data_IF_415958059291
#
_entry.id   IF_415958059291
#
_cell.length_a   1.000
_cell.length_b   1.000
_cell.length_c   1.000
_cell.angle_alpha   90.00
_cell.angle_beta   90.00
_cell.angle_gamma   90.00
#
_symmetry.space_group_name_H-M   'P 1'
#
loop_
_entity.id
_entity.type
_entity.pdbx_description
1 polymer ?
#
# COMPACT_ATOMS: atom_id res chain seq x y z
N UNK A 1 -10.29 -13.32 15.90
CA UNK A 1 -11.20 -15.04 15.19
C UNK A 1 -10.22 -15.29 15.01
N UNK A 2 -10.48 -16.79 15.58
CA UNK A 2 -8.80 -17.84 15.46
C UNK A 2 -8.97 -18.58 14.07
N UNK A 3 -7.87 -18.76 13.71
CA UNK A 3 -7.89 -19.97 12.14
C UNK A 3 -9.07 -20.63 11.81
N UNK A 4 -9.51 -21.78 13.33
CA UNK A 4 -9.82 -22.57 13.44
C UNK A 4 -11.44 -22.04 12.92
N UNK A 5 -11.92 -21.04 12.98
CA UNK A 5 -13.78 -20.31 12.07
C UNK A 5 -13.27 -20.09 11.10
N UNK A 6 -12.27 -19.85 10.44
CA UNK A 6 -12.20 -19.70 8.72
C UNK A 6 -13.58 -20.73 8.15
N UNK A 7 -13.50 -21.90 8.13
CA UNK A 7 -14.13 -22.65 7.09
C UNK A 7 -15.31 -21.98 7.75
N UNK A 8 -16.16 -21.25 8.46
CA UNK A 8 -17.56 -21.15 8.93
C UNK A 8 -17.73 -20.03 8.24
N UNK A 9 -16.74 -18.97 7.86
CA UNK A 9 -16.84 -17.96 7.17
C UNK A 9 -17.34 -18.34 5.74
N UNK A 10 -17.33 -19.37 5.14
CA UNK A 10 -17.61 -19.75 3.74
C UNK A 10 -19.27 -20.66 3.96
N UNK A 11 -19.54 -20.66 5.15
CA UNK A 11 -20.68 -21.64 5.21
C UNK A 11 -21.85 -20.42 5.45
N UNK A 12 -21.63 -19.18 5.64
CA UNK A 12 -22.37 -18.06 6.03
C UNK A 12 -23.10 -17.22 4.65
N UNK A 13 -23.04 -18.55 3.33
CA UNK A 13 -23.76 -18.05 2.21
C UNK A 13 -25.32 -18.71 2.23
N UNK A 14 -26.16 -18.84 3.36
CA UNK A 14 -27.20 -19.65 2.74
C UNK A 14 -27.31 -20.65 2.48
N UNK A 15 -26.62 -21.44 2.85
CA UNK A 15 -26.50 -22.94 1.28
C UNK A 15 -25.93 -22.56 0.62
N UNK A 16 -25.59 -21.65 -0.24
CA UNK A 16 -24.84 -20.91 -1.20
C UNK A 16 -23.26 -21.36 -1.66
N UNK A 17 -22.62 -21.65 -2.44
CA UNK A 17 -21.07 -21.33 -2.59
C UNK A 17 -21.06 -20.59 -3.01
N UNK A 18 -19.63 -19.90 -2.44
CA UNK A 18 -19.00 -18.71 -2.89
C UNK A 18 -18.27 -19.38 -4.43
N UNK A 19 -18.02 -18.41 -5.65
CA UNK A 19 -17.69 -19.05 -6.82
C UNK A 19 -16.19 -17.88 -6.94
N UNK A 20 -16.08 -16.39 -6.14
CA UNK A 20 -14.49 -16.00 -5.75
C UNK A 20 -14.41 -15.40 -4.42
N UNK A 21 -13.32 -15.72 -4.34
CA UNK A 21 -12.73 -15.29 -3.02
C UNK A 21 -11.39 -14.43 -2.91
N UNK A 22 -11.83 -12.97 -2.86
CA UNK A 22 -10.72 -12.04 -2.86
C UNK A 22 -9.73 -11.70 -1.41
N UNK A 23 -8.73 -11.97 -1.11
CA UNK A 23 -8.35 -11.99 -0.24
C UNK A 23 -7.29 -10.35 -0.05
N UNK A 24 -7.82 -9.04 0.33
CA UNK A 24 -7.91 -8.06 1.17
C UNK A 24 -7.25 -8.09 2.12
N UNK A 25 -7.34 -9.22 3.17
CA UNK A 25 -6.65 -8.99 4.40
C UNK A 25 -5.40 -9.14 5.14
N UNK A 26 -4.98 -8.91 6.30
CA UNK A 26 -3.45 -9.07 6.46
C UNK A 26 -3.33 -7.71 7.15
N UNK A 27 -1.76 -8.03 7.88
CA UNK A 27 -1.63 -6.45 8.51
C UNK A 27 -0.88 -5.75 7.56
N UNK A 28 -0.72 -4.62 7.28
CA UNK A 28 -0.37 -3.19 6.32
C UNK A 28 0.74 -2.56 6.94
N UNK A 29 0.17 -2.18 8.22
CA UNK A 29 1.06 -1.51 9.48
C UNK A 29 2.96 -1.74 8.84
N UNK A 30 3.58 -0.74 8.41
CA UNK A 30 5.21 -0.97 8.89
C UNK A 30 5.51 -1.56 10.56
N UNK A 31 6.79 -1.59 10.60
CA UNK A 31 7.51 -1.54 11.66
C UNK A 31 6.81 -2.79 12.54
N UNK A 32 6.36 -3.49 12.60
CA UNK A 32 5.56 -4.78 12.85
C UNK A 32 6.46 -5.76 13.54
N UNK A 33 5.96 -6.54 14.75
CA UNK A 33 6.95 -7.87 14.93
C UNK A 33 6.59 -8.69 13.91
N UNK A 34 7.79 -9.64 13.94
CA UNK A 34 7.74 -10.42 12.57
C UNK A 34 6.86 -11.63 12.35
N UNK A 35 6.27 -11.62 14.05
CA UNK A 35 5.40 -13.05 14.37
C UNK A 35 3.38 -12.22 13.72
N UNK A 36 3.82 -10.75 14.17
CA UNK A 36 2.44 -10.30 13.50
C UNK A 36 2.07 -10.89 11.97
N UNK A 37 3.02 -10.34 11.74
CA UNK A 37 3.03 -10.13 9.91
C UNK A 37 2.32 -11.94 9.22
N UNK A 38 3.13 -12.49 10.37
CA UNK A 38 3.01 -14.31 9.84
C UNK A 38 2.09 -14.65 10.78
N UNK A 39 1.21 -14.13 11.67
CA UNK A 39 -0.02 -15.16 12.24
C UNK A 39 -1.25 -14.15 11.39
N UNK A 40 -1.33 -12.98 11.15
CA UNK A 40 -2.39 -11.90 10.63
C UNK A 40 -2.02 -11.83 8.91
N UNK A 41 -1.68 -12.27 8.61
CA UNK A 41 -0.60 -12.35 6.86
C UNK A 41 -0.61 -13.40 6.11
N UNK A 42 0.27 -14.02 6.82
CA UNK A 42 0.21 -15.61 6.15
C UNK A 42 -0.72 -16.66 6.21
N UNK A 43 -0.86 -16.73 7.73
CA UNK A 43 -1.42 -18.03 8.30
C UNK A 43 -3.07 -17.31 7.93
N UNK A 44 -3.13 -16.32 7.35
CA UNK A 44 -4.79 -15.83 7.48
C UNK A 44 -4.72 -16.35 5.97
N UNK A 45 -3.76 -16.39 4.94
CA UNK A 45 -3.97 -16.37 3.47
C UNK A 45 -4.00 -17.94 3.31
N UNK A 46 -2.89 -18.57 4.05
CA UNK A 46 -3.09 -19.93 3.68
C UNK A 46 -4.19 -20.66 3.96
N UNK A 47 -4.76 -20.42 5.29
CA UNK A 47 -6.15 -20.64 5.57
C UNK A 47 -7.20 -20.73 4.78
N UNK A 48 -7.55 -19.49 4.26
CA UNK A 48 -8.70 -19.03 3.44
C UNK A 48 -7.82 -20.28 1.71
N UNK A 49 -6.96 -19.81 1.78
CA UNK A 49 -6.31 -21.55 0.37
C UNK A 49 -6.21 -22.10 0.08
N UNK A 50 -6.25 -22.76 0.98
CA UNK A 50 -6.79 -24.60 1.35
C UNK A 50 -8.35 -24.63 1.84
N UNK A 51 -8.64 -23.81 2.76
CA UNK A 51 -10.52 -23.65 2.24
C UNK A 51 -11.12 -23.43 0.83
N UNK A 52 -10.61 -22.55 0.39
CA UNK A 52 -10.94 -22.34 -0.98
C UNK A 52 -10.46 -23.50 -2.12
N UNK A 53 -9.50 -24.30 -2.04
CA UNK A 53 -9.19 -25.64 -2.81
C UNK A 53 -10.27 -26.30 -2.56
N UNK A 54 -10.51 -26.72 -1.38
CA UNK A 54 -11.08 -28.00 -0.46
C UNK A 54 -12.54 -27.79 -0.91
N UNK A 55 -13.08 -26.71 -1.26
CA UNK A 55 -14.33 -26.33 -1.64
C UNK A 55 -14.40 -26.06 -3.41
N UNK A 56 -13.40 -26.41 -4.03
CA UNK A 56 -13.26 -25.50 -5.61
C UNK A 56 -13.67 -24.32 -6.06
N UNK A 57 -13.38 -23.40 -5.02
CA UNK A 57 -13.53 -22.20 -5.42
C UNK A 57 -13.11 -22.01 -7.08
N UNK A 58 -13.99 -20.97 -7.96
CA UNK A 58 -13.41 -21.28 -9.35
C UNK A 58 -12.63 -19.95 -9.40
N UNK A 59 -11.76 -18.82 -8.38
CA UNK A 59 -11.42 -18.08 -8.38
C UNK A 59 -10.45 -18.26 -6.96
N UNK A 60 -9.31 -17.63 -6.48
CA UNK A 60 -9.14 -17.34 -5.18
C UNK A 60 -7.65 -16.07 -5.82
N UNK A 61 -8.26 -14.62 -5.39
CA UNK A 61 -7.49 -13.63 -5.90
C UNK A 61 -6.62 -12.99 -4.80
N UNK A 62 -5.25 -13.18 -4.53
CA UNK A 62 -4.38 -12.63 -3.65
C UNK A 62 -3.78 -11.11 -3.82
N UNK A 63 -4.50 -10.39 -2.74
CA UNK A 63 -3.62 -9.22 -2.86
C UNK A 63 -2.16 -8.86 -1.70
N UNK A 64 -0.92 -8.55 -2.84
CA UNK A 64 0.08 -8.81 -2.58
C UNK A 64 1.14 -7.23 -2.90
N UNK A 65 1.75 -7.58 -2.67
CA UNK A 65 2.61 -5.56 -3.06
C UNK A 65 4.13 -6.02 -3.92
N UNK A 66 4.04 -5.05 -4.91
CA UNK A 66 5.24 -4.75 -5.97
C UNK A 66 6.85 -4.29 -4.89
N UNK A 67 6.65 -4.21 -3.59
CA UNK A 67 7.87 -3.79 -2.72
C UNK A 67 8.53 -5.46 -2.40
N UNK A 68 8.38 -6.27 -3.37
CA UNK A 68 8.70 -7.75 -3.00
C UNK A 68 9.93 -8.05 -3.61
N UNK A 69 9.98 -6.67 -4.87
CA UNK A 69 11.22 -6.70 -5.39
C UNK A 69 12.37 -5.03 -4.59
N UNK A 70 13.55 -5.80 -5.54
CA UNK A 70 14.74 -4.75 -5.12
C UNK A 70 14.48 -3.35 -5.34
N UNK A 71 14.73 -2.49 -4.25
CA UNK A 71 14.95 -1.24 -4.80
C UNK A 71 16.23 -0.51 -5.38
N UNK A 72 15.42 -0.09 -6.92
CA UNK A 72 16.14 0.24 -7.77
C UNK A 72 14.96 1.00 -9.10
N UNK A 73 15.61 2.05 -9.71
CA UNK A 73 15.07 2.70 -10.55
C UNK A 73 15.08 1.95 -12.40
N UNK A 74 15.03 0.38 -12.15
CA UNK A 74 14.58 0.29 -13.45
C UNK A 74 13.35 -0.70 -12.95
N UNK A 75 12.33 -0.70 -13.58
CA UNK A 75 11.00 -1.23 -13.85
C UNK A 75 11.16 -2.73 -13.73
N UNK A 76 10.47 -3.57 -12.66
CA UNK A 76 10.35 -5.20 -12.40
C UNK A 76 9.68 -5.41 -13.10
N UNK A 77 9.94 -6.50 -13.41
CA UNK A 77 8.79 -7.28 -14.63
C UNK A 77 8.21 -8.68 -13.32
N UNK A 78 7.45 -9.40 -13.41
CA UNK A 78 7.00 -10.78 -12.88
C UNK A 78 8.08 -11.99 -12.66
N UNK A 79 8.73 -12.19 -13.77
CA UNK A 79 9.71 -12.83 -13.91
C UNK A 79 11.15 -12.69 -13.15
N UNK A 80 11.15 -11.01 -12.37
CA UNK A 80 12.53 -11.00 -11.77
C UNK A 80 12.11 -11.46 -10.52
N UNK A 81 13.90 -11.68 -10.10
CA UNK A 81 13.56 -12.31 -8.93
C UNK A 81 13.29 -11.54 -7.85
N UNK A 82 12.73 -11.60 -6.82
CA UNK A 82 12.21 -10.83 -5.35
C UNK A 82 13.31 -10.49 -4.69
N UNK A 83 13.74 -9.18 -4.03
CA UNK A 83 13.84 -9.15 -3.07
C UNK A 83 13.99 -8.43 -2.16
N UNK A 84 12.86 -8.54 -1.02
CA UNK A 84 12.33 -7.76 -0.50
C UNK A 84 13.15 -7.28 0.58
N UNK A 85 12.57 -6.42 1.62
CA UNK A 85 14.00 -5.50 2.33
C UNK A 85 12.82 -5.48 3.62
N UNK A 86 11.69 -5.15 3.40
CA UNK A 86 10.96 -4.85 5.11
C UNK A 86 9.78 -6.37 5.33
N UNK A 87 10.22 -6.62 6.85
CA UNK A 87 9.21 -7.79 6.88
C UNK A 87 7.79 -8.13 6.55
N UNK A 88 7.00 -7.21 6.35
CA UNK A 88 5.92 -7.31 5.59
C UNK A 88 6.13 -7.45 3.95
N UNK A 89 6.92 -7.24 3.33
CA UNK A 89 7.41 -7.71 1.81
C UNK A 89 8.00 -9.23 1.93
N UNK A 90 8.61 -9.46 2.96
CA UNK A 90 9.49 -10.87 2.84
C UNK A 90 7.92 -11.70 3.36
N UNK A 91 7.16 -11.26 4.54
CA UNK A 91 5.88 -12.34 4.44
C UNK A 91 5.06 -12.30 3.62
N UNK A 92 4.76 -11.01 2.69
CA UNK A 92 4.42 -10.99 1.42
C UNK A 92 4.45 -11.81 0.24
N UNK A 93 5.75 -12.09 -0.11
CA UNK A 93 6.70 -13.17 -0.74
C UNK A 93 6.71 -14.59 -0.37
N UNK A 94 6.97 -14.61 0.97
CA UNK A 94 6.41 -16.09 1.92
C UNK A 94 5.16 -16.63 1.29
N UNK A 95 3.92 -15.59 1.90
CA UNK A 95 2.84 -16.05 1.50
C UNK A 95 2.30 -16.20 -0.10
N UNK A 96 2.87 -15.79 -1.08
CA UNK A 96 2.78 -15.70 -2.36
C UNK A 96 3.48 -17.11 -2.88
N UNK A 97 4.85 -17.71 -2.55
CA UNK A 97 5.00 -18.64 -2.64
C UNK A 97 4.15 -19.88 -2.14
N UNK A 98 3.74 -19.71 -0.80
CA UNK A 98 3.21 -20.79 0.06
C UNK A 98 1.97 -21.19 -0.47
N UNK A 99 1.26 -19.90 -0.86
CA UNK A 99 -0.18 -20.35 -1.82
C UNK A 99 -0.37 -21.09 -3.31
N UNK A 100 1.01 -20.96 -3.67
CA UNK A 100 1.42 -21.44 -4.93
C UNK A 100 1.45 -23.17 -5.01
N UNK A 101 1.70 -23.38 -3.79
CA UNK A 101 1.78 -24.69 -3.40
C UNK A 101 0.47 -26.01 -3.20
N UNK A 102 -0.27 -24.59 -3.33
CA UNK A 102 -2.10 -25.26 -2.23
C UNK A 102 -2.29 -26.11 -4.10
N UNK A 103 -2.12 -27.18 -4.00
CA UNK A 103 -3.06 -28.14 -5.15
C UNK A 103 -4.78 -27.63 -5.27
N UNK A 104 -4.97 -27.86 -6.14
CA UNK A 104 -6.56 -27.25 -6.65
C UNK A 104 -6.71 -25.81 -6.62
N UNK A 105 -5.83 -25.20 -6.28
CA UNK A 105 -6.13 -23.72 -5.79
C UNK A 105 -6.04 -22.67 -7.43
N UNK A 106 -7.10 -22.18 -7.63
CA UNK A 106 -7.17 -21.30 -8.78
C UNK A 106 -6.55 -20.08 -8.23
N UNK A 107 -5.59 -19.80 -8.36
CA UNK A 107 -5.04 -18.97 -7.89
C UNK A 107 -4.49 -17.58 -8.71
N UNK A 108 -4.85 -16.08 -8.38
CA UNK A 108 -3.88 -15.34 -8.86
C UNK A 108 -3.72 -14.14 -7.62
N UNK A 109 -2.77 -13.75 -8.04
CA UNK A 109 -1.71 -12.58 -6.76
C UNK A 109 -1.26 -11.09 -7.71
N UNK A 110 -1.93 -10.15 -7.00
CA UNK A 110 -1.55 -9.12 -7.22
C UNK A 110 -0.47 -8.24 -6.57
N UNK A 111 0.18 -8.05 -7.14
CA UNK A 111 1.17 -7.27 -6.48
C UNK A 111 1.02 -5.93 -6.99
N UNK A 112 0.25 -4.81 -6.18
CA UNK A 112 0.22 -3.51 -5.56
C UNK A 112 1.43 -2.73 -5.96
N UNK A 113 1.32 -1.90 -6.71
CA UNK A 113 2.20 -0.54 -6.49
C UNK A 113 1.62 0.24 -5.68
N UNK A 114 1.97 1.19 -4.70
CA UNK A 114 1.37 2.27 -3.92
C UNK A 114 0.62 2.60 -4.33
N UNK A 115 -0.68 2.32 -3.64
CA UNK A 115 -2.24 2.15 -3.49
C UNK A 115 -2.07 3.64 -3.12
N UNK A 116 -3.03 4.80 -4.20
CA UNK A 116 -3.64 5.91 -3.21
C UNK A 116 -5.12 6.42 -3.50
N UNK A 117 -5.58 7.24 -2.95
CA UNK A 117 -6.98 7.84 -3.23
C UNK A 117 -7.51 8.13 -2.11
N UNK A 118 -8.79 7.87 -2.12
CA UNK A 118 -10.00 8.09 -0.74
C UNK A 118 -9.58 7.32 0.67
N UNK A 119 -10.10 7.62 1.47
CA UNK A 119 -9.62 6.80 2.89
C UNK A 119 -8.46 6.41 2.87
N UNK A 120 -7.16 6.83 2.67
CA UNK A 120 -5.75 6.12 2.56
C UNK A 120 -5.36 6.21 3.74
N UNK A 121 -4.53 4.98 4.49
CA UNK A 121 -4.56 4.92 5.91
C UNK A 121 -2.77 4.38 5.47
N UNK A 122 -2.53 4.81 3.92
CA UNK A 122 -0.66 4.02 4.24
C UNK A 122 0.06 5.36 4.19
N UNK A 123 1.00 4.93 2.89
CA UNK A 123 1.72 5.81 3.11
C UNK A 123 1.89 7.20 2.46
N UNK A 124 0.61 7.27 1.90
CA UNK A 124 0.61 8.77 2.31
C UNK A 124 -0.35 9.89 3.42
N UNK A 125 -0.27 9.27 4.37
CA UNK A 125 -0.81 9.59 5.34
C UNK A 125 -0.25 10.68 6.09
N UNK A 126 1.14 9.72 6.51
CA UNK A 126 2.41 10.82 7.11
C UNK A 126 2.53 11.83 6.49
N UNK A 127 2.81 11.85 5.52
CA UNK A 127 3.13 13.42 4.06
C UNK A 127 2.04 14.50 4.45
N UNK A 128 0.94 13.77 4.06
CA UNK A 128 -0.63 14.52 4.27
C UNK A 128 -0.62 15.32 5.17
N UNK A 129 -0.47 14.49 6.38
CA UNK A 129 -1.02 14.85 8.07
C UNK A 129 0.69 15.92 8.12
N UNK A 130 1.78 15.76 8.11
CA UNK A 130 3.07 16.71 8.06
C UNK A 130 2.83 17.99 7.34
N UNK A 131 2.28 17.70 6.58
CA UNK A 131 1.64 18.97 5.57
C UNK A 131 0.96 19.73 5.98
N UNK A 132 0.21 19.44 6.88
CA UNK A 132 -1.01 19.93 7.22
C UNK A 132 -0.19 20.87 8.63
N UNK A 133 0.42 20.06 9.24
CA UNK A 133 1.29 20.51 10.89
C UNK A 133 2.23 21.37 10.03
N UNK A 134 3.15 21.27 9.31
CA UNK A 134 4.48 22.35 8.67
C UNK A 134 3.52 24.07 8.18
N UNK A 135 2.21 23.61 7.48
CA UNK A 135 1.25 24.75 7.46
C UNK A 135 1.02 25.98 7.82
N UNK A 136 0.52 24.71 9.47
CA UNK A 136 0.51 25.50 10.67
C UNK A 136 1.85 26.09 11.28
N UNK A 137 2.81 25.86 11.21
CA UNK A 137 3.88 26.44 11.64
C UNK A 137 4.41 27.38 10.64
N UNK A 138 3.99 27.47 9.99
CA UNK A 138 4.49 28.47 8.79
C UNK A 138 6.01 28.01 8.13
N UNK A 139 6.17 27.05 7.64
CA UNK A 139 7.37 26.47 7.60
C UNK A 139 7.36 25.51 6.24
N UNK A 140 8.50 25.59 5.63
CA UNK A 140 8.85 24.58 4.78
C UNK A 140 8.81 23.23 4.85
N UNK A 141 8.13 22.00 4.43
CA UNK A 141 7.94 20.84 4.85
C UNK A 141 9.23 20.31 3.97
N UNK A 142 10.37 19.47 5.00
CA UNK A 142 11.54 18.87 4.21
C UNK A 142 10.95 17.67 4.15
N UNK A 143 11.50 16.74 2.81
CA UNK A 143 11.72 15.72 2.22
C UNK A 143 12.66 14.87 2.42
N UNK A 144 12.98 13.92 3.74
CA UNK A 144 14.14 13.21 3.93
C UNK A 144 14.60 12.09 2.78
N UNK A 145 14.04 12.35 1.50
CA UNK A 145 14.51 11.49 0.41
C UNK A 145 15.31 12.11 -0.84
N UNK A 146 15.58 11.60 -1.60
CA UNK A 146 15.71 12.22 -3.19
C UNK A 146 14.70 12.32 -4.02
N UNK A 147 14.99 13.54 -4.35
CA UNK A 147 13.64 14.39 -5.05
C UNK A 147 13.04 13.14 -6.38
N UNK A 148 14.38 12.51 -6.99
CA UNK A 148 13.77 11.43 -8.17
C UNK A 148 13.41 10.20 -7.86
N UNK A 149 14.07 9.73 -6.49
CA UNK A 149 13.37 8.73 -5.96
C UNK A 149 12.02 8.21 -6.75
N UNK A 150 11.74 6.85 -7.44
CA UNK A 150 10.78 6.57 -7.73
C UNK A 150 9.53 5.83 -7.04
N UNK A 151 8.45 6.20 -7.20
CA UNK A 151 7.58 5.92 -6.42
C UNK A 151 6.09 5.26 -7.19
N UNK A 152 6.30 4.29 -7.95
CA UNK A 152 4.91 3.93 -8.41
C UNK A 152 4.09 4.05 -7.72
N UNK A 153 3.24 3.99 -8.57
CA UNK A 153 1.35 4.18 -7.99
C UNK A 153 0.27 3.57 -8.61
N UNK A 154 -0.80 3.42 -8.00
CA UNK A 154 -1.77 3.15 -8.26
C UNK A 154 -3.13 3.47 -7.73
N UNK A 155 -3.99 3.94 -8.24
CA UNK A 155 -5.47 4.19 -7.59
C UNK A 155 -5.93 3.31 -6.95
N UNK A 156 -6.88 3.70 -5.74
CA UNK A 156 -7.52 2.82 -4.97
C UNK A 156 -8.36 1.97 -6.23
N UNK A 157 -9.00 2.82 -6.65
CA UNK A 157 -10.47 2.40 -7.10
C UNK A 157 -10.33 1.78 -8.43
N UNK A 158 -9.10 1.43 -9.34
CA UNK A 158 -8.24 0.69 -10.14
C UNK A 158 -7.72 -0.26 -9.48
N UNK A 159 -7.40 -0.29 -7.97
CA UNK A 159 -6.85 -1.46 -7.59
C UNK A 159 -8.05 -2.60 -7.09
N UNK A 160 -9.29 -1.86 -7.11
CA UNK A 160 -9.81 -2.60 -6.54
C UNK A 160 -10.99 -3.31 -7.78
N UNK A 161 -10.80 -2.64 -8.79
CA UNK A 161 -11.64 -3.03 -10.36
C UNK A 161 -10.39 -4.33 -10.76
N UNK A 162 -9.26 -4.07 -10.81
CA UNK A 162 -8.36 -5.14 -10.94
C UNK A 162 -8.31 -6.08 -10.17
N UNK A 163 -8.46 -6.16 -8.87
CA UNK A 163 -8.99 -7.31 -8.13
C UNK A 163 -10.38 -8.24 -8.45
N UNK A 164 -11.37 -7.19 -9.01
CA UNK A 164 -12.56 -8.01 -9.88
C UNK A 164 -12.16 -8.54 -10.70
N UNK A 165 -11.46 -7.61 -11.94
CA UNK A 165 -11.26 -8.25 -13.16
C UNK A 165 -10.36 -9.48 -13.08
N UNK A 166 -9.79 -9.48 -12.44
CA UNK A 166 -8.64 -10.55 -12.09
C UNK A 166 -9.30 -11.80 -11.35
N UNK A 167 -10.20 -11.68 -10.86
CA UNK A 167 -11.06 -12.52 -10.42
C UNK A 167 -12.02 -13.49 -11.35
N UNK A 168 -12.42 -12.73 -12.38
CA UNK A 168 -13.83 -12.84 -13.53
C UNK A 168 -13.05 -13.54 -14.63
N UNK A 169 -11.50 -12.46 -15.02
CA UNK A 169 -10.24 -13.66 -15.61
C UNK A 169 -9.99 -14.83 -15.62
N UNK A 170 -9.70 -15.25 -13.86
CA UNK A 170 -8.96 -16.28 -13.42
C UNK A 170 -10.14 -17.58 -13.48
N UNK A 171 -11.31 -16.95 -13.01
CA UNK A 171 -12.58 -18.86 -13.48
C UNK A 171 -12.28 -18.90 -14.95
N UNK A 172 -12.00 -18.26 -15.99
CA UNK A 172 -11.76 -18.98 -16.91
C UNK A 172 -10.71 -19.28 -17.67
N UNK A 173 -9.86 -18.43 -17.49
CA UNK A 173 -7.91 -18.64 -17.80
C UNK A 173 -7.78 -19.96 -17.54
N UNK A 174 -6.84 -20.58 -18.72
CA UNK A 174 -6.17 -21.60 -18.89
C UNK A 174 -5.44 -21.87 -17.54
N UNK A 175 -5.09 -23.45 -17.00
CA UNK A 175 -4.36 -23.60 -16.13
C UNK A 175 -2.53 -23.25 -16.11
N UNK A 176 -2.27 -23.20 -17.85
CA UNK A 176 -0.65 -22.30 -17.94
C UNK A 176 -0.64 -21.02 -17.49
N UNK A 177 -2.05 -20.48 -17.78
CA UNK A 177 -1.61 -18.77 -17.45
C UNK A 177 -1.14 -18.47 -16.20
N UNK A 178 -0.34 -16.61 -16.79
CA UNK A 178 -0.22 -16.61 -15.08
C UNK A 178 -0.65 -16.57 -14.17
N UNK A 179 0.32 -17.06 -12.93
CA UNK A 179 -0.43 -16.70 -11.92
C UNK A 179 -0.20 -15.26 -10.93
N UNK A 180 0.85 -14.53 -11.51
CA UNK A 180 1.23 -13.30 -10.49
C UNK A 180 1.25 -12.27 -11.66
N UNK A 181 0.54 -11.04 -11.22
CA UNK A 181 0.38 -10.07 -11.89
C UNK A 181 1.02 -8.69 -10.87
N UNK A 182 2.14 -7.61 -11.93
CA UNK A 182 2.36 -6.47 -11.27
C UNK A 182 0.98 -5.23 -11.24
N UNK A 183 0.77 -4.93 -10.56
CA UNK A 183 -0.58 -3.58 -10.67
C UNK A 183 -0.09 -2.10 -10.92
N UNK A 184 0.13 -1.73 -11.64
CA UNK A 184 0.73 0.33 -11.51
C UNK A 184 0.20 0.75 -12.78
N UNK A 185 -0.09 2.07 -12.03
CA UNK A 185 -0.46 2.93 -12.97
C UNK A 185 0.59 3.48 -14.10
N UNK A 186 0.49 4.68 -15.02
CA UNK A 186 1.02 4.92 -15.96
C UNK A 186 1.86 6.36 -15.69
N UNK A 187 1.99 6.70 -14.44
CA UNK A 187 2.46 7.95 -13.94
C UNK A 187 3.89 8.03 -14.10
N UNK A 188 4.27 6.85 -13.69
CA UNK A 188 6.07 7.33 -13.09
C UNK A 188 6.15 7.97 -12.35
N UNK A 189 5.70 7.85 -10.99
CA UNK A 189 5.50 9.00 -10.05
C UNK A 189 6.66 8.83 -8.91
N UNK A 190 7.27 9.80 -8.57
CA UNK A 190 8.46 9.75 -7.36
C UNK A 190 7.95 11.18 -6.37
N UNK A 191 8.75 11.12 -5.55
CA UNK A 191 8.76 11.78 -4.17
C UNK A 191 8.60 13.19 -4.59
N UNK A 192 9.12 13.78 -5.81
CA UNK A 192 9.58 15.22 -6.50
C UNK A 192 7.71 15.40 -6.70
N UNK A 193 7.56 14.50 -7.51
CA UNK A 193 5.96 14.40 -8.01
C UNK A 193 5.19 14.63 -6.50
N UNK A 194 5.58 13.63 -5.47
CA UNK A 194 4.14 13.98 -3.85
C UNK A 194 4.02 15.04 -3.68
N UNK A 195 5.54 15.59 -3.33
CA UNK A 195 5.80 17.25 -3.21
C UNK A 195 5.47 18.10 -3.76
N UNK A 196 5.20 17.96 -5.17
CA UNK A 196 4.95 19.26 -5.88
C UNK A 196 3.79 19.30 -5.79
N UNK A 197 2.69 18.20 -5.67
CA UNK A 197 1.07 17.94 -5.45
C UNK A 197 0.96 18.74 -3.94
N UNK A 198 1.74 17.99 -2.78
CA UNK A 198 1.48 18.22 -1.24
C UNK A 198 1.85 19.97 -1.19
N UNK A 199 2.70 20.30 -2.16
CA UNK A 199 3.07 21.96 -2.15
C UNK A 199 1.30 23.11 -2.43
N UNK A 200 1.20 22.42 -3.89
CA UNK A 200 -0.26 23.34 -4.56
C UNK A 200 -0.99 22.63 -3.81
N UNK A 201 -1.74 21.56 -3.34
CA UNK A 201 -2.85 21.53 -2.24
C UNK A 201 -3.03 22.16 -0.94
N UNK A 202 -1.39 22.34 -0.12
CA UNK A 202 -1.51 23.04 1.09
C UNK A 202 -0.78 24.29 1.04
N UNK A 203 -0.43 24.84 0.01
CA UNK A 203 0.39 26.35 -0.44
C UNK A 203 1.89 26.20 0.62
N UNK A 204 2.41 25.54 0.88
CA UNK A 204 3.35 25.36 1.63
C UNK A 204 4.55 25.64 0.55
N UNK A 205 5.91 25.25 0.58
CA UNK A 205 7.43 24.77 0.69
C UNK A 205 7.53 23.77 0.86
N UNK A 206 7.47 22.84 -0.05
CA UNK A 206 8.44 21.41 0.18
C UNK A 206 9.78 21.92 -0.28
N UNK A 207 10.53 21.23 0.16
CA UNK A 207 12.22 21.32 0.43
C UNK A 207 12.89 19.89 0.24
N UNK A 208 14.23 19.77 -0.65
CA UNK A 208 15.07 18.81 -0.70
C UNK A 208 16.42 18.87 -0.09
N UNK A 209 16.80 18.28 1.22
CA UNK A 209 18.42 18.24 1.45
C UNK A 209 19.18 18.01 0.37
N UNK A 210 20.02 18.45 0.23
CA UNK A 210 21.04 18.04 -0.54
C UNK A 210 21.77 16.37 0.36
N UNK A 211 22.26 15.98 -0.88
CA UNK A 211 23.21 14.51 -0.29
C UNK A 211 23.86 14.53 1.07
N UNK A 212 24.79 15.49 1.20
CA UNK A 212 25.78 15.08 2.23
C UNK A 212 24.45 15.50 3.24
N UNK A 213 23.53 16.66 3.40
CA UNK A 213 22.54 16.57 4.40
C UNK A 213 21.55 15.48 5.05
N UNK A 214 21.19 14.62 3.73
CA UNK A 214 20.72 13.77 3.92
C UNK A 214 21.55 12.09 4.39
N UNK A 215 22.73 12.33 3.96
CA UNK A 215 23.99 11.33 4.77
C UNK A 215 24.02 11.82 6.02
N UNK A 216 23.91 13.04 6.85
CA UNK A 216 23.93 13.38 8.28
C UNK A 216 23.10 13.12 9.19
N UNK A 217 21.53 13.08 7.96
CA UNK A 217 20.25 12.61 9.00
C UNK A 217 20.52 11.10 8.74
N UNK A 218 20.62 10.29 8.14
CA UNK A 218 20.53 8.99 8.04
C UNK A 218 21.44 8.19 9.73
N UNK A 219 22.82 8.93 9.87
CA UNK A 219 23.62 8.81 10.91
C UNK A 219 23.00 8.95 12.18
N UNK A 220 22.02 10.14 12.25
CA UNK A 220 21.37 10.56 13.68
C UNK A 220 20.10 10.30 13.23
N UNK A 221 19.35 9.15 12.73
CA UNK A 221 18.28 9.26 12.20
C UNK A 221 17.14 9.03 13.55
N UNK A 222 17.78 8.47 14.25
CA UNK A 222 16.59 8.39 15.95
C UNK A 222 16.77 9.61 16.41
N UNK A 223 17.46 10.46 16.42
CA UNK A 223 17.07 11.42 17.32
C UNK A 223 16.33 12.98 16.47
N UNK A 224 16.83 12.62 14.96
CA UNK A 224 15.80 13.41 14.38
C UNK A 224 14.50 13.09 13.97
N UNK A 225 14.90 12.02 13.77
CA UNK A 225 13.23 11.68 14.31
C UNK A 225 11.89 11.67 15.48
N UNK A 226 12.80 11.33 16.30
CA UNK A 226 12.12 11.79 18.36
C UNK A 226 11.90 13.63 18.08
N UNK A 227 12.50 14.09 17.32
CA UNK A 227 12.79 15.73 17.52
C UNK A 227 11.39 15.85 16.23
N UNK A 228 11.32 15.24 15.27
CA UNK A 228 10.12 15.60 14.36
C UNK A 228 8.77 15.11 14.79
N UNK A 229 8.72 14.12 15.06
CA UNK A 229 7.66 13.13 15.67
C UNK A 229 7.04 13.93 16.87
N UNK A 230 8.17 14.47 18.47
CA UNK A 230 7.50 15.48 19.38
C UNK A 230 6.95 16.85 18.67
N UNK A 231 7.37 17.08 18.18
CA UNK A 231 6.96 18.30 17.55
C UNK A 231 5.72 18.45 16.75
N UNK A 232 5.77 17.33 15.61
CA UNK A 232 4.86 16.98 14.71
C UNK A 232 3.29 16.47 15.66
N UNK A 233 3.54 15.74 16.66
CA UNK A 233 2.50 15.35 17.36
C UNK A 233 1.78 16.15 18.27
N UNK A 234 2.40 17.05 19.10
CA UNK A 234 2.16 18.22 19.63
C UNK A 234 1.06 19.09 19.08
N UNK A 235 1.27 19.74 18.01
CA UNK A 235 0.63 20.55 16.69
C UNK A 235 -0.18 19.81 16.53
N UNK A 236 0.02 18.60 15.77
CA UNK A 236 -1.63 17.57 15.69
C UNK A 236 -2.78 17.47 16.63
N UNK A 237 -2.31 17.24 17.74
CA UNK A 237 -2.88 17.53 18.83
C UNK A 237 -3.25 18.33 19.12
N UNK A 238 -2.93 19.65 19.26
CA UNK A 238 -3.62 20.71 19.13
C UNK A 238 -4.33 20.97 18.17
N UNK A 239 -4.32 21.11 17.00
CA UNK A 239 -5.27 21.18 15.43
C UNK A 239 -6.88 20.40 15.65
N UNK A 240 -6.35 18.79 16.31
CA UNK A 240 -7.24 18.07 16.58
C UNK A 240 -8.32 18.75 17.70
N UNK A 241 -7.81 19.24 18.93
CA UNK A 241 -8.63 19.76 19.90
C UNK A 241 -9.00 20.87 19.98
N UNK A 242 -8.40 21.85 18.62
CA UNK A 242 -9.33 22.45 17.93
C UNK A 242 -10.77 22.56 17.82
N UNK A 243 -10.80 21.59 16.85
CA UNK A 243 -11.72 20.93 15.68
C UNK A 243 -12.65 19.79 16.59
N UNK A 244 -12.70 19.59 18.58
CA UNK A 244 -13.12 18.82 18.87
C UNK A 244 -13.48 17.83 18.28
N UNK A 245 -12.02 16.62 17.52
CA UNK A 245 -11.89 15.30 17.37
C UNK A 245 -11.38 14.92 18.46
N UNK A 246 -11.75 14.07 18.91
CA UNK A 246 -11.62 12.85 19.81
C UNK A 246 -11.25 11.49 19.42
N UNK A 247 -11.44 11.42 17.98
CA UNK A 247 -11.71 10.09 18.03
C UNK A 247 -10.62 10.15 16.21
N UNK A 248 -9.51 10.32 16.11
CA UNK A 248 -9.13 11.32 15.01
C UNK A 248 -8.73 10.00 13.66
N UNK A 249 -9.28 8.95 14.23
CA UNK A 249 -9.00 7.56 13.14
C UNK A 249 -7.60 6.97 13.22
N UNK A 250 -7.20 6.45 12.06
CA UNK A 250 -5.64 5.27 11.51
C UNK A 250 -4.60 6.88 11.31
N UNK A 251 -5.49 8.11 10.75
CA UNK A 251 -4.29 8.98 10.28
C UNK A 251 -3.13 9.61 11.74
N UNK A 252 -2.09 9.82 11.35
CA UNK A 252 -1.54 10.92 12.33
C UNK A 252 -0.14 11.54 11.52
N UNK A 253 0.51 12.73 12.07
CA UNK A 253 1.96 13.17 11.48
C UNK A 253 2.99 12.43 11.79
N UNK A 254 3.01 10.94 12.40
CA UNK A 254 3.88 9.88 12.84
C UNK A 254 5.15 9.74 11.86
N UNK A 255 6.52 10.17 11.57
CA UNK A 255 7.04 9.62 10.71
C UNK A 255 8.14 8.25 11.22
N UNK A 256 7.42 6.92 10.51
CA UNK A 256 7.78 5.84 10.84
C UNK A 256 9.54 5.55 10.41
N UNK A 257 10.43 5.25 11.26
CA UNK A 257 12.06 4.91 10.63
C UNK A 257 11.61 3.93 9.35
N UNK A 258 11.26 3.14 9.66
CA UNK A 258 10.99 2.22 8.15
C UNK A 258 10.60 2.37 6.78
N UNK A 259 9.57 4.01 7.06
CA UNK A 259 9.31 4.95 5.94
C UNK A 259 10.88 5.35 5.33
N UNK A 260 11.78 5.98 6.35
CA UNK A 260 12.81 6.34 5.79
C UNK A 260 13.85 5.24 5.23
N UNK A 261 13.52 3.93 5.26
CA UNK A 261 14.42 3.09 4.70
C UNK A 261 14.27 2.74 2.85
N UNK A 262 12.89 3.40 2.92
CA UNK A 262 11.91 3.75 1.77
C UNK A 262 12.90 3.71 0.47
N UNK A 263 12.87 3.32 -0.76
CA UNK A 263 13.70 2.65 -1.86
C UNK A 263 12.82 3.06 -3.28
N UNK A 264 13.50 2.93 -4.04
CA UNK A 264 12.86 3.43 -5.59
C UNK A 264 12.06 2.07 -5.33
N UNK A 265 10.59 2.55 -6.11
CA UNK A 265 9.66 1.78 -6.35
C UNK A 265 9.47 2.16 -7.81
N UNK A 266 9.72 0.66 -8.89
CA UNK A 266 9.70 0.48 -10.10
C UNK A 266 8.88 -0.75 -10.71
N UNK A 267 8.00 -0.73 -11.39
CA UNK A 267 7.56 -2.19 -11.74
C UNK A 267 6.79 -1.79 -13.37
N UNK A 268 6.79 -3.05 -13.85
CA UNK A 268 6.15 -3.17 -14.86
C UNK A 268 5.04 -3.87 -15.19
N UNK A 269 3.85 -3.21 -15.59
CA UNK A 269 2.74 -3.98 -15.26
C UNK A 269 1.88 -4.20 -16.82
N UNK A 270 2.22 -4.48 -17.55
CA UNK A 270 2.03 -4.74 -18.79
C UNK A 270 1.59 -6.11 -18.91
N UNK A 271 2.63 -7.01 -18.25
CA UNK A 271 1.63 -8.24 -18.29
C UNK A 271 0.40 -8.54 -18.12
N UNK A 272 0.04 -7.89 -16.86
CA UNK A 272 -1.77 -7.89 -16.68
C UNK A 272 -2.78 -7.24 -17.53
N UNK A 273 -2.50 -5.74 -18.19
CA UNK A 273 -2.98 -5.44 -18.92
C UNK A 273 -3.24 -6.37 -20.34
N UNK A 274 -1.97 -6.69 -20.69
CA UNK A 274 -1.56 -7.58 -22.17
C UNK A 274 -2.92 -9.21 -21.83
N UNK A 275 -2.92 -9.73 -20.82
CA UNK A 275 -3.29 -10.95 -20.43
C UNK A 275 -4.45 -11.00 -20.34
N UNK A 276 -4.94 -10.26 -19.48
CA UNK A 276 -6.17 -9.81 -18.88
C UNK A 276 -7.03 -9.25 -19.99
N UNK A 277 -6.77 -8.00 -20.61
CA UNK A 277 -7.62 -6.83 -21.06
C UNK A 277 -7.52 -6.02 -20.01
N UNK A 278 -7.14 -5.91 -18.62
CA UNK A 278 -7.72 -5.09 -17.86
C UNK A 278 -7.25 -3.60 -18.64
N UNK A 279 -8.31 -2.20 -18.12
CA UNK A 279 -7.80 -1.27 -18.48
C UNK A 279 -8.34 0.00 -17.20
N UNK A 280 -6.77 1.00 -17.03
CA UNK A 280 -7.08 1.82 -16.13
C UNK A 280 -7.95 2.76 -16.30
N UNK A 281 -8.73 3.09 -15.20
CA UNK A 281 -9.46 4.65 -15.11
C UNK A 281 -8.63 5.66 -14.96
N UNK A 282 -7.43 5.64 -13.79
CA UNK A 282 -6.76 6.34 -13.47
C UNK A 282 -5.31 5.74 -14.25
N UNK A 283 -4.98 6.28 -15.00
CA UNK A 283 -3.66 6.24 -15.57
C UNK A 283 -2.72 6.99 -15.13
N UNK A 284 -3.27 8.21 -14.72
CA UNK A 284 -2.17 9.45 -13.67
C UNK A 284 -3.31 9.77 -12.60
N UNK A 285 -2.71 10.18 -11.96
CA UNK A 285 -3.14 11.44 -10.49
C UNK A 285 -4.41 11.84 -10.83
N UNK A 286 -5.13 12.39 -10.87
CA UNK A 286 -5.97 13.35 -11.25
C UNK A 286 -5.52 14.57 -10.48
N UNK A 287 -5.73 16.18 -10.66
CA UNK A 287 -4.46 17.21 -10.54
C UNK A 287 -5.18 17.47 -8.81
N UNK A 288 -6.44 17.20 -8.48
CA UNK A 288 -6.83 17.00 -7.32
C UNK A 288 -7.14 16.10 -5.85
N UNK A 289 -5.86 14.94 -6.93
CA UNK A 289 -6.05 13.39 -5.94
C UNK A 289 -5.87 13.84 -4.45
N UNK A 290 -4.83 14.81 -3.50
CA UNK A 290 -4.72 15.30 -2.42
C UNK A 290 -5.96 15.35 -1.77
N UNK A 291 -6.74 16.67 -2.55
CA UNK A 291 -7.88 17.22 -1.79
C UNK A 291 -9.36 16.18 -1.60
N UNK A 292 -8.84 14.82 -2.40
CA UNK A 292 -10.40 14.10 -3.08
C UNK A 292 -10.05 12.90 -1.57
N UNK A 293 -8.48 12.76 -1.34
CA UNK A 293 -8.10 12.22 0.27
C UNK A 293 -8.62 13.11 1.42
N UNK A 294 -8.20 13.98 1.58
CA UNK A 294 -8.36 15.03 2.65
C UNK A 294 -9.95 14.87 2.90
N UNK A 295 -10.44 15.55 1.77
CA UNK A 295 -11.81 15.14 1.52
C UNK A 295 -12.76 14.06 2.49
N UNK A 296 -12.32 12.96 1.87
CA UNK A 296 -12.36 11.73 2.73
C UNK A 296 -12.13 11.28 4.16
N UNK A 297 -10.75 11.99 4.55
CA UNK A 297 -10.64 11.95 6.14
C UNK A 297 -11.92 13.32 6.74
N UNK A 298 -12.11 14.41 6.29
CA UNK A 298 -13.16 14.79 6.84
C UNK A 298 -14.70 14.76 7.06
N UNK A 299 -14.75 13.67 5.86
CA UNK A 299 -16.25 12.89 6.44
C UNK A 299 -16.20 11.68 6.97
N UNK A 300 -15.13 11.30 7.31
CA UNK A 300 -14.72 10.31 9.00
C UNK A 300 -14.68 10.82 9.73
N UNK A 301 -14.46 12.19 10.20
CA UNK A 301 -14.23 13.08 11.12
C UNK A 301 -12.95 12.40 11.71
N UNK A 302 -12.07 12.04 11.19
CA UNK A 302 -10.24 12.54 11.20
C UNK A 302 -9.65 13.51 10.54
N UNK A 303 -10.30 14.27 10.13
CA UNK A 303 -9.04 15.63 9.82
C UNK A 303 -9.82 17.34 10.45
N UNK A 304 -8.11 17.46 11.24
CA UNK A 304 -8.70 18.53 11.65
C UNK A 304 -8.40 20.32 10.89
#
# INVERSE_FOLDING_TARGET
>A
MSIESFPRIFDRANGQQFDVVINCGGESRLSQPEDVYRLRSHALSIALGKEAARRNISAYVECSTATVYKGENKPHKESDKPKPTSNLAKWKLTTEEDLQKIDGLNLCILRFARLYGEYDSGFLTTPICLSRVYKDLERPLPFLFPKDQAMDTVHVKDAARALWHAAEWRKSAPSSSPTVFNVVDHNNSSKGSLAAALSKSFGIECTFPGALMLQLAKMNIEEVLDEVNEEALEVWADLLNEKGITRPGPINPFLEKELLKDTDLRVDGSLFEQTTGFKYQYEIPPPDWIESIIKSYERMNWWP
#
